data_IF_996193563505
#
_entry.id   IF_996193563505
#
_cell.length_a   1.000
_cell.length_b   1.000
_cell.length_c   1.000
_cell.angle_alpha   90.00
_cell.angle_beta   90.00
_cell.angle_gamma   90.00
#
_symmetry.space_group_name_H-M   'P 1'
#
loop_
_entity.id
_entity.type
_entity.pdbx_description
1 polymer ?
#
# COMPACT_ATOMS: atom_id res chain seq x y z
N UNK A 1 8.69 -6.07 -6.06
CA UNK A 1 9.90 -6.93 -5.03
C UNK A 1 11.44 -5.99 -4.76
N UNK A 2 10.75 -5.27 -5.31
CA UNK A 2 12.59 -4.08 -5.33
C UNK A 2 13.39 -4.57 -3.85
N UNK A 3 12.84 -3.95 -2.99
CA UNK A 3 13.72 -3.52 -1.89
C UNK A 3 13.95 -5.43 -1.21
N UNK A 4 12.91 -6.08 -1.68
CA UNK A 4 12.73 -7.75 -1.00
C UNK A 4 14.30 -8.12 -1.65
N UNK A 5 14.59 -8.18 -2.73
CA UNK A 5 15.61 -8.97 -3.43
C UNK A 5 16.97 -8.61 -3.38
N UNK A 6 17.10 -7.29 -3.25
CA UNK A 6 18.12 -6.36 -3.16
C UNK A 6 18.04 -5.13 -2.63
N UNK A 7 19.61 -4.65 -1.63
CA UNK A 7 19.69 -3.53 -1.37
C UNK A 7 20.53 -2.62 -2.70
N UNK A 8 19.52 -1.56 -2.52
CA UNK A 8 19.81 -0.46 -3.44
C UNK A 8 20.45 0.76 -2.76
N UNK A 9 21.27 1.67 -3.55
CA UNK A 9 21.69 2.84 -3.33
C UNK A 9 20.81 4.07 -3.26
N UNK A 10 20.40 5.09 -2.21
CA UNK A 10 19.66 5.93 -3.09
C UNK A 10 19.44 6.58 -4.36
N UNK A 11 20.52 6.67 -5.15
CA UNK A 11 20.66 7.12 -6.14
C UNK A 11 20.24 6.12 -6.98
N UNK A 12 20.02 5.25 -7.11
CA UNK A 12 19.62 3.92 -8.30
C UNK A 12 18.44 3.23 -7.69
N UNK A 13 17.84 3.91 -6.98
CA UNK A 13 15.73 3.28 -7.34
C UNK A 13 15.22 4.25 -8.42
N UNK A 14 14.79 2.76 -8.60
CA UNK A 14 13.95 2.80 -9.84
C UNK A 14 12.93 3.95 -9.79
N UNK A 15 12.74 5.07 -10.95
CA UNK A 15 12.00 6.09 -10.59
C UNK A 15 10.74 6.04 -11.31
N UNK A 16 9.72 6.49 -10.82
CA UNK A 16 7.62 6.03 -11.80
C UNK A 16 8.57 7.73 -12.55
N UNK A 17 7.38 7.38 -13.70
CA UNK A 17 7.44 8.78 -14.77
C UNK A 17 6.70 9.86 -13.92
N UNK A 18 7.11 11.35 -13.27
CA UNK A 18 7.17 12.26 -13.00
C UNK A 18 6.91 12.01 -11.38
N UNK A 19 7.98 10.97 -10.32
CA UNK A 19 8.72 11.06 -9.05
C UNK A 19 9.94 12.06 -9.13
N UNK A 20 9.94 12.93 -8.24
CA UNK A 20 11.00 13.39 -7.99
C UNK A 20 12.27 12.93 -6.88
N UNK A 21 13.57 12.89 -6.57
CA UNK A 21 13.96 12.37 -5.87
C UNK A 21 13.97 13.15 -3.86
N UNK A 22 13.42 14.04 -4.12
CA UNK A 22 12.72 15.13 -3.00
C UNK A 22 11.29 14.17 -1.92
N UNK A 23 10.58 13.54 -3.01
CA UNK A 23 9.40 12.60 -2.52
C UNK A 23 10.00 11.53 -2.38
N UNK A 24 10.45 10.90 -3.07
CA UNK A 24 10.97 9.61 -2.83
C UNK A 24 11.96 9.56 -1.49
N UNK A 25 12.58 10.37 -1.30
CA UNK A 25 13.17 11.32 0.06
C UNK A 25 12.55 11.18 1.36
N UNK A 26 11.50 12.13 1.34
CA UNK A 26 10.50 11.88 2.36
C UNK A 26 9.53 10.70 2.59
N UNK A 27 9.42 10.37 1.51
CA UNK A 27 8.71 8.70 2.14
C UNK A 27 9.74 7.86 2.72
N UNK A 28 10.88 7.81 2.07
CA UNK A 28 11.71 6.59 2.47
C UNK A 28 12.14 7.19 4.08
N UNK A 29 12.15 8.86 4.51
CA UNK A 29 12.22 9.14 5.66
C UNK A 29 10.94 8.50 6.75
N UNK A 30 10.05 8.90 6.20
CA UNK A 30 8.90 8.35 7.02
C UNK A 30 8.40 7.25 7.23
N UNK A 31 8.97 5.49 6.26
CA UNK A 31 9.10 4.72 6.29
C UNK A 31 10.06 3.86 7.42
N UNK A 32 11.44 5.13 7.44
CA UNK A 32 12.54 4.53 8.59
C UNK A 32 12.19 4.66 9.83
N UNK A 33 11.23 5.75 10.03
CA UNK A 33 10.61 6.06 11.33
C UNK A 33 9.53 5.37 11.49
N UNK A 34 8.67 4.54 10.79
CA UNK A 34 7.91 3.72 11.02
C UNK A 34 8.36 2.03 11.39
N UNK A 35 9.86 2.11 11.14
CA UNK A 35 10.44 1.21 11.44
C UNK A 35 10.48 -0.18 10.18
N UNK A 36 10.28 0.30 9.33
CA UNK A 36 10.09 -0.91 8.05
C UNK A 36 11.49 -0.95 7.29
N UNK A 37 12.21 0.17 7.01
CA UNK A 37 13.14 0.53 6.27
C UNK A 37 14.40 1.09 7.22
N UNK A 38 15.72 0.40 7.07
CA UNK A 38 17.31 1.39 7.41
C UNK A 38 18.16 1.94 6.26
N UNK A 39 18.17 3.20 6.51
CA UNK A 39 19.34 3.47 5.83
C UNK A 39 20.48 3.28 6.56
N UNK A 40 21.87 2.72 5.78
CA UNK A 40 23.33 2.86 6.14
C UNK A 40 23.98 3.38 5.43
N UNK A 41 24.92 3.90 5.57
CA UNK A 41 26.30 4.53 5.25
C UNK A 41 27.17 4.10 4.81
N UNK A 42 28.19 3.33 3.56
CA UNK A 42 29.18 2.92 3.36
C UNK A 42 30.43 3.23 3.80
N UNK A 43 31.18 2.88 3.79
CA UNK A 43 32.42 3.62 3.85
C UNK A 43 32.97 4.63 2.76
N UNK A 44 31.97 4.76 1.52
CA UNK A 44 32.19 5.60 0.81
C UNK A 44 31.43 6.77 1.05
N UNK A 45 30.51 6.97 2.04
CA UNK A 45 28.99 7.49 2.79
C UNK A 45 28.25 7.71 1.62
N UNK A 46 27.92 6.34 0.75
CA UNK A 46 26.57 6.36 0.27
C UNK A 46 25.74 5.61 0.88
N UNK A 47 24.64 6.51 0.81
CA UNK A 47 23.13 5.65 1.96
C UNK A 47 22.87 4.58 1.49
N UNK A 48 22.67 3.37 1.86
CA UNK A 48 22.06 2.16 1.17
C UNK A 48 20.68 2.02 2.31
N UNK A 49 19.54 1.34 1.55
CA UNK A 49 18.09 0.95 2.02
C UNK A 49 18.30 -0.41 2.22
N UNK A 50 17.73 -0.69 3.28
CA UNK A 50 17.53 -2.47 3.61
C UNK A 50 16.03 -2.11 4.38
N UNK A 51 15.12 -3.43 4.06
CA UNK A 51 14.39 -3.43 4.49
C UNK A 51 14.52 -3.88 5.70
N UNK A 52 13.33 -3.92 7.07
CA UNK A 52 13.93 -4.63 8.25
C UNK A 52 12.73 -5.51 8.44
N UNK A 53 11.45 -5.39 7.79
CA UNK A 53 10.01 -6.24 8.26
C UNK A 53 9.73 -6.17 6.49
N UNK A 54 9.03 -7.62 6.31
CA UNK A 54 8.25 -7.67 5.70
C UNK A 54 6.91 -6.92 5.53
N UNK A 55 7.08 -5.78 4.28
CA UNK A 55 5.76 -4.93 4.38
C UNK A 55 4.31 -6.14 4.08
N UNK A 56 3.81 -6.49 4.45
CA UNK A 56 1.98 -7.25 4.13
C UNK A 56 1.16 -5.97 4.65
N UNK A 57 0.82 -5.65 3.18
CA UNK A 57 -0.89 -4.99 3.73
C UNK A 57 -1.61 -5.95 4.06
N UNK A 58 -2.13 -6.25 5.48
CA UNK A 58 -3.26 -6.78 5.94
C UNK A 58 -4.28 -6.31 4.77
N UNK A 59 -5.17 -7.14 4.08
CA UNK A 59 -6.30 -7.24 3.51
C UNK A 59 -7.25 -7.32 4.51
N UNK A 60 -8.41 -6.62 4.93
CA UNK A 60 -9.13 -6.82 5.94
C UNK A 60 -10.20 -6.51 4.75
N UNK A 61 -11.12 -7.69 5.12
CA UNK A 61 -12.83 -7.68 4.75
C UNK A 61 -13.29 -6.22 5.24
N UNK A 62 -13.66 -5.28 4.18
CA UNK A 62 -14.49 -4.11 4.17
C UNK A 62 -15.89 -3.98 4.78
N UNK A 63 -16.31 -4.14 5.90
CA UNK A 63 -17.35 -4.41 6.30
C UNK A 63 -18.41 -3.28 6.57
N UNK A 64 -17.48 -1.73 6.80
CA UNK A 64 -18.30 -0.91 7.01
C UNK A 64 -18.89 -0.72 5.02
N UNK A 65 -18.38 -1.41 3.89
CA UNK A 65 -18.72 -1.17 3.07
C UNK A 65 -20.10 -1.76 2.49
N UNK A 66 -20.33 -3.01 3.65
CA UNK A 66 -21.51 -3.09 3.42
C UNK A 66 -23.24 -2.58 4.34
N UNK A 67 -22.42 -2.11 5.06
CA UNK A 67 -23.01 -1.41 5.54
C UNK A 67 -24.15 -0.14 4.54
N UNK A 68 -22.36 0.75 4.09
CA UNK A 68 -23.38 1.92 3.15
C UNK A 68 -23.61 0.96 1.66
N UNK A 69 -23.71 -0.29 1.45
CA UNK A 69 -24.50 -0.64 0.27
C UNK A 69 -25.82 -0.60 0.54
N UNK A 70 -26.15 -1.21 1.74
CA UNK A 70 -27.51 -1.35 2.70
C UNK A 70 -28.08 -0.10 2.83
N UNK A 71 -27.38 1.07 3.56
CA UNK A 71 -27.90 2.17 3.42
C UNK A 71 -28.61 2.85 1.97
N UNK A 72 -27.54 2.81 1.00
CA UNK A 72 -27.47 3.43 -0.30
C UNK A 72 -29.05 3.02 -0.57
N UNK A 73 -28.89 1.45 -0.63
CA UNK A 73 -30.13 0.38 -0.79
C UNK A 73 -31.43 0.85 -0.24
N UNK A 74 -31.61 1.46 0.75
CA UNK A 74 -33.08 1.97 1.65
C UNK A 74 -32.82 3.14 1.24
N UNK A 75 -32.21 3.91 0.91
CA UNK A 75 -32.76 5.37 0.59
C UNK A 75 -32.93 5.35 -1.08
N UNK A 76 -32.92 4.00 -1.42
CA UNK A 76 -33.18 4.26 -2.98
C UNK A 76 -32.36 5.02 -3.76
N UNK A 77 -30.99 5.48 -3.76
CA UNK A 77 -29.83 5.80 -4.57
C UNK A 77 -29.07 4.45 -5.33
N UNK A 78 -29.54 3.48 -4.63
CA UNK A 78 -28.86 2.03 -5.12
C UNK A 78 -29.87 1.13 -5.90
N UNK A 79 -30.10 0.21 -7.03
CA UNK A 79 -30.95 -0.49 -7.30
C UNK A 79 -30.46 -2.21 -7.05
N UNK A 80 -31.43 -2.61 -6.45
CA UNK A 80 -31.10 -4.10 -5.83
C UNK A 80 -29.91 -5.24 -6.29
N UNK A 81 -30.77 -4.91 -8.03
CA UNK A 81 -29.29 -5.53 -8.98
C UNK A 81 -28.16 -4.82 -8.81
N UNK A 82 -27.91 -4.18 -9.06
CA UNK A 82 -26.72 -3.24 -8.40
C UNK A 82 -25.79 -3.00 -7.27
N UNK A 83 -26.72 -3.03 -6.06
CA UNK A 83 -26.09 -3.66 -4.91
C UNK A 83 -25.97 -5.53 -4.30
N UNK A 84 -26.13 -6.27 -4.86
CA UNK A 84 -25.85 -7.20 -5.03
C UNK A 84 -24.86 -7.62 -5.67
N UNK A 85 -24.22 -7.12 -7.13
CA UNK A 85 -23.19 -7.08 -7.47
C UNK A 85 -21.85 -7.06 -7.54
N UNK A 86 -22.19 -5.51 -6.31
CA UNK A 86 -21.02 -5.13 -5.47
C UNK A 86 -20.81 -5.68 -4.12
N UNK A 87 -21.78 -6.23 -3.63
CA UNK A 87 -21.63 -7.58 -2.58
C UNK A 87 -20.83 -8.57 -3.02
N UNK A 88 -21.33 -9.15 -4.30
CA UNK A 88 -20.36 -10.02 -4.87
C UNK A 88 -19.21 -9.93 -5.08
N UNK A 89 -18.34 -8.84 -5.77
CA UNK A 89 -17.48 -8.21 -5.67
C UNK A 89 -16.67 -8.19 -4.61
N UNK A 90 -17.21 -7.68 -3.58
CA UNK A 90 -16.60 -7.65 -2.39
C UNK A 90 -15.96 -9.06 -1.83
N UNK A 91 -17.05 -10.06 -2.21
CA UNK A 91 -16.93 -11.87 -1.17
C UNK A 91 -15.97 -12.19 -2.73
N UNK A 92 -15.31 -11.69 -3.81
CA UNK A 92 -14.44 -12.04 -4.55
C UNK A 92 -12.81 -11.40 -4.25
N UNK A 93 -13.06 -10.35 -3.99
CA UNK A 93 -11.92 -9.85 -4.31
C UNK A 93 -11.16 -9.49 -2.44
N UNK A 94 -12.28 -9.89 -1.26
CA UNK A 94 -11.63 -9.99 -0.10
C UNK A 94 -12.07 -11.54 0.16
N UNK A 95 -11.48 -12.47 0.02
CA UNK A 95 -11.73 -13.83 0.30
C UNK A 95 -12.33 -13.70 2.43
N UNK A 96 -13.43 -13.70 2.71
CA UNK A 96 -14.04 -13.89 4.44
C UNK A 96 -13.31 -14.97 4.54
N UNK A 97 -12.20 -14.53 5.65
CA UNK A 97 -11.12 -15.37 6.24
C UNK A 97 -12.41 -15.79 7.45
#
# INVERSE_FOLDING_TARGET
TLFRERSYPLNKIPRGPGESVAEIGSLLKTLENEHILKIIEDEKKIPWIFLLTDIKAHTFYPEYLIEKIRSDRMEGKLKKSVAIKHLELLEEIYKKQ
#
